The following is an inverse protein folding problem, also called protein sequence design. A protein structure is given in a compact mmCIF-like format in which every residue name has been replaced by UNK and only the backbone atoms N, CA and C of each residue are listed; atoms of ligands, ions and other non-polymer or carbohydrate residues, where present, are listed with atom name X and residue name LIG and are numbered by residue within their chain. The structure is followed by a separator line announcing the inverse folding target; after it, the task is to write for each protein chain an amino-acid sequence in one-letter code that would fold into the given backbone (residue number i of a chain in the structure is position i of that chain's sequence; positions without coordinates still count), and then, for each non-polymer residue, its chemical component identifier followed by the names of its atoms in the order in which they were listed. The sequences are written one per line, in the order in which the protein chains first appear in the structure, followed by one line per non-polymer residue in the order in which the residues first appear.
data_IF_324149432291
#
_entry.id   IF_324149432291
#
_cell.length_a   1.000
_cell.length_b   1.000
_cell.length_c   1.000
_cell.angle_alpha   90.00
_cell.angle_beta   90.00
_cell.angle_gamma   90.00
#
_symmetry.space_group_name_H-M   'P 1'
#
loop_
_entity.id
_entity.type
_entity.pdbx_description
1 polymer ?
#
# COMPACT_ATOMS: atom_id res chain seq x y z
N UNK A 1 -39.83 -33.73 -70.05
CA UNK A 1 -39.02 -34.70 -69.44
C UNK A 1 -39.31 -34.49 -67.98
N UNK A 2 -39.17 -34.87 -66.92
CA UNK A 2 -40.79 -34.83 -66.35
C UNK A 2 -41.31 -33.87 -65.20
N UNK A 3 -42.59 -33.01 -65.40
CA UNK A 3 -43.06 -32.45 -64.23
C UNK A 3 -43.50 -33.69 -63.09
N UNK A 4 -43.62 -32.64 -61.76
CA UNK A 4 -44.91 -32.97 -60.62
C UNK A 4 -44.34 -33.82 -59.18
N UNK A 5 -43.74 -33.16 -58.71
CA UNK A 5 -44.96 -32.94 -57.31
C UNK A 5 -45.10 -33.86 -56.33
N UNK A 6 -44.83 -34.02 -55.12
CA UNK A 6 -45.59 -34.62 -53.81
C UNK A 6 -44.47 -35.28 -52.89
N UNK A 7 -44.64 -35.15 -51.93
CA UNK A 7 -45.26 -35.86 -50.38
C UNK A 7 -44.82 -34.50 -49.61
N UNK A 8 -45.71 -34.28 -48.53
CA UNK A 8 -45.68 -33.54 -47.68
C UNK A 8 -45.29 -34.46 -46.13
N UNK A 9 -44.20 -34.33 -45.53
CA UNK A 9 -43.87 -34.92 -44.01
C UNK A 9 -44.04 -34.18 -42.93
N UNK A 10 -44.76 -34.18 -42.40
CA UNK A 10 -45.31 -33.57 -40.88
C UNK A 10 -43.78 -33.77 -39.86
N UNK A 11 -42.66 -33.04 -39.72
CA UNK A 11 -41.99 -32.73 -38.84
C UNK A 11 -42.44 -32.85 -37.27
N UNK A 12 -42.37 -33.22 -36.34
CA UNK A 12 -42.60 -33.29 -35.00
C UNK A 12 -41.30 -32.47 -34.08
N UNK A 13 -41.49 -31.17 -34.39
CA UNK A 13 -40.23 -30.82 -33.41
C UNK A 13 -40.61 -30.90 -31.65
N UNK A 14 -39.84 -32.04 -31.20
CA UNK A 14 -39.73 -31.80 -29.50
C UNK A 14 -39.11 -30.90 -29.40
N UNK A 15 -39.37 -30.11 -28.46
CA UNK A 15 -38.82 -28.95 -28.00
C UNK A 15 -37.88 -29.49 -26.49
N UNK A 16 -36.51 -29.28 -26.76
CA UNK A 16 -36.07 -30.55 -25.53
C UNK A 16 -35.50 -28.77 -25.02
N UNK A 17 -36.12 -28.04 -24.00
CA UNK A 17 -35.58 -27.39 -23.23
C UNK A 17 -34.53 -27.66 -22.32
N UNK A 18 -33.23 -27.19 -22.79
CA UNK A 18 -32.45 -27.79 -21.70
C UNK A 18 -32.14 -26.00 -21.31
N UNK A 19 -32.74 -26.71 -19.98
CA UNK A 19 -32.57 -25.63 -18.59
C UNK A 19 -30.55 -25.28 -18.32
N UNK A 20 -30.57 -24.64 -19.02
CA UNK A 20 -28.95 -24.12 -18.96
C UNK A 20 -28.73 -23.77 -17.57
N UNK A 21 -28.42 -24.17 -16.57
CA UNK A 21 -27.87 -23.60 -15.58
C UNK A 21 -26.84 -21.84 -15.35
N UNK A 22 -27.86 -21.20 -15.21
CA UNK A 22 -27.28 -19.70 -15.57
C UNK A 22 -26.64 -19.58 -14.22
N UNK A 23 -25.51 -19.89 -13.79
CA UNK A 23 -24.96 -19.56 -12.24
C UNK A 23 -23.65 -19.91 -13.52
N UNK A 24 -23.38 -18.42 -13.63
CA UNK A 24 -21.74 -18.29 -13.49
C UNK A 24 -21.55 -18.08 -12.49
N UNK A 25 -19.95 -18.66 -12.32
CA UNK A 25 -19.33 -18.33 -11.65
C UNK A 25 -19.26 -16.80 -10.62
N UNK A 26 -20.47 -16.53 -9.67
CA UNK A 26 -19.77 -15.22 -8.58
C UNK A 26 -18.21 -15.58 -8.66
N UNK A 27 -17.50 -14.54 -9.40
CA UNK A 27 -16.45 -13.80 -8.93
C UNK A 27 -16.67 -13.40 -7.83
N UNK A 28 -16.48 -13.56 -6.37
CA UNK A 28 -16.25 -12.93 -5.41
C UNK A 28 -15.08 -12.00 -5.75
N UNK A 29 -15.70 -10.70 -5.66
CA UNK A 29 -14.79 -9.57 -6.06
C UNK A 29 -13.49 -9.89 -4.43
N UNK A 30 -12.57 -10.22 -4.43
CA UNK A 30 -11.23 -10.44 -3.48
C UNK A 30 -10.86 -9.02 -3.34
N UNK A 31 -10.84 -8.92 -2.27
CA UNK A 31 -10.05 -7.60 -1.62
C UNK A 31 -8.91 -7.59 -2.68
N UNK A 32 -8.68 -6.69 -3.53
CA UNK A 32 -7.51 -6.27 -3.71
C UNK A 32 -5.98 -6.02 -2.83
N UNK A 33 -5.30 -6.60 -3.32
CA UNK A 33 -4.06 -6.21 -2.12
C UNK A 33 -3.65 -5.19 -1.94
N UNK A 34 -3.11 -4.45 -0.43
CA UNK A 34 -2.32 -3.28 -0.50
C UNK A 34 -1.19 -3.58 -0.64
N UNK A 35 -0.09 -3.45 -1.65
CA UNK A 35 1.22 -3.60 -1.76
C UNK A 35 2.21 -2.01 -1.56
N UNK A 36 3.05 -1.86 -0.48
CA UNK A 36 3.25 -0.62 -0.28
C UNK A 36 4.71 -0.93 -0.45
N UNK A 37 5.65 -0.19 -1.87
CA UNK A 37 7.06 -0.54 -2.60
C UNK A 37 7.35 0.58 -2.54
N UNK A 38 8.52 1.02 -3.64
CA UNK A 38 8.91 2.29 -3.74
C UNK A 38 8.27 3.12 -4.29
N UNK A 39 7.06 2.87 -4.90
CA UNK A 39 6.31 4.14 -5.35
C UNK A 39 5.57 5.19 -4.34
N UNK A 40 5.48 4.48 -2.83
CA UNK A 40 4.95 4.94 -1.62
C UNK A 40 5.38 5.90 -1.07
N UNK A 41 5.95 6.49 -1.20
CA UNK A 41 7.06 7.19 -0.73
C UNK A 41 7.05 9.08 -0.64
N UNK A 42 6.68 9.26 -1.43
CA UNK A 42 6.11 10.67 -1.68
C UNK A 42 4.50 11.07 -0.86
N UNK A 43 4.72 11.70 0.30
CA UNK A 43 3.93 11.87 1.40
C UNK A 43 3.19 13.45 0.68
N UNK A 44 3.13 14.41 0.11
CA UNK A 44 3.31 15.28 -0.33
C UNK A 44 1.81 14.65 -1.05
N UNK A 45 1.71 13.32 -1.45
CA UNK A 45 0.33 13.10 -2.38
C UNK A 45 -0.27 12.45 -1.24
N UNK A 46 -0.65 12.33 0.05
CA UNK A 46 -1.01 11.89 1.20
C UNK A 46 -2.08 12.69 1.65
N UNK A 47 -3.42 13.05 1.89
CA UNK A 47 -3.99 13.91 2.34
C UNK A 47 -3.89 13.89 3.62
N UNK A 48 -3.76 14.97 4.47
CA UNK A 48 -3.36 15.20 5.69
C UNK A 48 -4.58 13.94 6.68
N UNK A 49 -6.19 14.73 6.18
CA UNK A 49 -6.95 14.02 6.94
C UNK A 49 -7.00 11.88 7.14
N UNK A 50 -6.40 12.04 5.75
CA UNK A 50 -5.84 9.88 6.38
C UNK A 50 -4.38 9.79 7.44
N UNK A 51 -4.04 10.50 7.13
CA UNK A 51 -2.55 10.47 8.41
C UNK A 51 -3.39 11.09 9.49
N UNK A 52 -4.37 12.20 9.77
CA UNK A 52 -5.00 11.87 11.54
C UNK A 52 -6.10 10.49 11.58
N UNK A 53 -6.90 10.17 10.46
CA UNK A 53 -7.63 9.07 10.55
C UNK A 53 -6.55 7.70 10.63
N UNK A 54 -5.72 8.04 10.19
CA UNK A 54 -4.76 6.49 10.76
C UNK A 54 -4.32 6.57 12.50
N UNK A 55 -3.90 7.77 12.87
CA UNK A 55 -3.67 8.41 14.30
C UNK A 55 -4.75 7.76 15.49
N UNK A 56 -6.04 8.16 14.84
CA UNK A 56 -7.03 8.26 15.67
C UNK A 56 -7.16 6.57 15.74
N UNK A 57 -7.08 5.95 14.26
CA UNK A 57 -7.41 4.23 14.52
C UNK A 57 -6.62 3.44 15.06
N UNK A 58 -5.23 3.29 14.64
CA UNK A 58 -4.46 2.25 15.11
C UNK A 58 -3.74 2.38 16.21
N UNK A 59 -2.82 1.15 16.43
CA UNK A 59 -2.67 0.79 17.58
C UNK A 59 -1.54 -0.29 17.15
N UNK A 60 -0.25 0.01 16.69
CA UNK A 60 0.57 -0.30 16.12
C UNK A 60 1.13 -1.61 16.83
N UNK A 61 1.43 -3.07 16.69
CA UNK A 61 2.42 -3.77 17.21
C UNK A 61 3.91 -3.99 15.79
N UNK A 62 4.92 -3.71 16.64
CA UNK A 62 5.64 -3.95 15.38
C UNK A 62 7.25 -4.73 16.09
N UNK A 63 7.67 -5.67 15.65
CA UNK A 63 8.20 -7.06 16.61
C UNK A 63 9.13 -6.72 15.31
N UNK A 64 10.41 -6.49 15.65
CA UNK A 64 11.81 -6.84 15.10
C UNK A 64 12.72 -6.93 15.54
N UNK A 65 14.51 -6.91 15.20
CA UNK A 65 15.85 -7.01 15.37
C UNK A 65 16.21 -6.15 14.22
N UNK A 66 17.22 -5.91 14.34
CA UNK A 66 18.48 -5.13 13.55
C UNK A 66 18.05 -4.46 12.56
N UNK A 67 17.57 -4.71 11.46
CA UNK A 67 17.43 -4.46 10.20
C UNK A 67 15.82 -3.92 10.26
N UNK A 68 14.97 -4.42 10.43
CA UNK A 68 13.58 -3.88 11.31
C UNK A 68 13.73 -2.34 12.01
N UNK A 69 14.61 -2.03 12.26
CA UNK A 69 15.15 -0.30 12.90
C UNK A 69 15.42 0.68 12.25
N UNK A 70 15.34 0.04 10.85
CA UNK A 70 15.51 1.24 9.83
C UNK A 70 14.10 1.93 9.50
N UNK A 71 12.87 1.13 9.63
CA UNK A 71 11.76 1.73 9.60
C UNK A 71 11.67 3.26 10.49
N UNK A 72 11.83 2.64 11.43
CA UNK A 72 11.46 3.67 12.90
C UNK A 72 12.73 4.22 12.97
N UNK A 73 13.81 4.17 12.53
CA UNK A 73 14.98 5.67 11.94
C UNK A 73 14.49 6.55 11.01
N UNK A 74 14.14 5.71 10.28
CA UNK A 74 13.45 6.72 8.89
C UNK A 74 11.89 7.59 9.82
N UNK A 75 11.34 6.83 10.00
CA UNK A 75 10.15 7.97 10.86
C UNK A 75 11.01 9.29 11.77
N UNK A 76 11.94 8.78 12.53
CA UNK A 76 12.76 9.62 13.24
C UNK A 76 13.27 10.98 12.45
N UNK A 77 14.28 10.39 11.38
CA UNK A 77 14.56 11.37 10.23
C UNK A 77 13.59 12.49 10.28
N UNK A 78 12.27 11.84 9.71
CA UNK A 78 11.04 12.39 8.90
C UNK A 78 10.61 13.65 9.89
N UNK A 79 10.86 13.17 10.96
CA UNK A 79 10.46 13.94 12.54
C UNK A 79 11.15 15.36 12.72
N UNK A 80 12.55 14.83 12.61
CA UNK A 80 13.86 15.60 12.51
C UNK A 80 13.69 16.51 11.48
N UNK A 81 13.73 15.84 10.19
CA UNK A 81 13.03 17.33 8.43
C UNK A 81 12.12 18.73 9.22
N UNK A 82 11.26 17.68 9.74
CA UNK A 82 9.76 18.69 10.26
C UNK A 82 10.17 19.11 11.50
N UNK A 83 10.88 19.18 12.32
CA UNK A 83 11.45 19.77 13.42
C UNK A 83 10.80 19.32 14.54
N UNK A 84 9.85 18.14 14.61
CA UNK A 84 9.40 17.67 15.56
C UNK A 84 10.05 16.31 16.33
N UNK A 85 10.33 16.23 17.37
CA UNK A 85 10.31 14.90 18.23
C UNK A 85 9.53 14.77 19.10
N UNK A 86 8.93 13.20 19.01
CA UNK A 86 7.89 12.66 19.34
C UNK A 86 8.91 11.30 20.43
N UNK A 87 9.59 11.06 21.75
CA UNK A 87 10.16 10.30 22.21
C UNK A 87 9.39 9.30 23.17
N UNK A 88 8.04 9.81 23.51
CA UNK A 88 7.01 9.30 24.67
C UNK A 88 5.61 9.53 24.90
N UNK A 89 4.95 8.69 25.07
CA UNK A 89 3.66 9.71 24.57
C UNK A 89 2.89 10.67 25.47
N UNK A 90 4.21 10.70 26.75
CA UNK A 90 4.38 12.07 27.88
C UNK A 90 4.66 13.58 27.23
N UNK A 91 5.33 13.25 25.73
CA UNK A 91 5.76 14.95 25.46
C UNK A 91 5.05 15.07 24.77
N UNK A 92 4.92 16.74 24.89
CA UNK A 92 4.02 17.64 24.30
C UNK A 92 4.37 17.69 22.93
N UNK A 93 5.17 17.86 22.45
CA UNK A 93 5.54 17.90 21.07
C UNK A 93 5.37 16.57 20.21
N UNK A 94 4.54 15.58 20.67
CA UNK A 94 4.24 14.50 19.76
C UNK A 94 2.98 15.00 19.27
N UNK A 95 1.84 16.02 19.54
CA UNK A 95 0.61 16.30 19.16
C UNK A 95 0.73 17.55 17.82
N UNK A 96 1.89 18.04 17.76
CA UNK A 96 1.87 18.84 16.58
C UNK A 96 2.91 18.64 15.60
N UNK A 97 3.10 16.84 15.72
CA UNK A 97 4.01 16.21 14.70
C UNK A 97 3.15 15.51 13.37
N UNK A 98 3.24 16.00 12.78
CA UNK A 98 2.24 15.51 11.16
C UNK A 98 2.48 13.47 11.35
N UNK A 99 4.07 13.23 11.11
CA UNK A 99 3.98 12.13 11.08
C UNK A 99 4.73 11.56 11.99
N UNK A 100 4.28 11.87 13.18
CA UNK A 100 4.95 11.70 14.52
C UNK A 100 3.60 10.28 14.99
N UNK A 101 4.57 9.34 15.73
CA UNK A 101 4.26 8.44 16.65
C UNK A 101 4.53 8.03 18.00
N UNK A 102 4.16 7.89 19.02
CA UNK A 102 4.27 7.82 20.25
C UNK A 102 4.99 6.39 20.93
N UNK A 103 6.30 6.03 21.12
CA UNK A 103 6.58 4.83 21.56
C UNK A 103 5.55 4.49 22.85
N UNK A 104 4.47 3.65 22.93
CA UNK A 104 3.98 3.15 23.65
C UNK A 104 4.44 2.39 24.69
N UNK A 105 5.52 1.61 24.67
CA UNK A 105 6.02 1.02 25.60
C UNK A 105 6.15 0.80 26.58
N UNK A 106 6.62 1.82 27.37
CA UNK A 106 7.04 2.05 28.45
C UNK A 106 5.34 1.98 29.38
N UNK A 107 4.28 2.22 28.75
CA UNK A 107 3.20 2.30 29.51
C UNK A 107 2.54 1.17 29.54
N UNK A 108 2.99 0.09 28.74
CA UNK A 108 2.71 -1.48 29.35
C UNK A 108 3.47 -1.86 30.36
N UNK A 109 4.77 -1.92 30.17
CA UNK A 109 5.83 -2.56 30.98
C UNK A 109 5.77 -1.68 32.35
N UNK A 110 5.10 -1.27 32.42
CA UNK A 110 4.86 -0.39 33.90
C UNK A 110 4.19 0.29 34.01
N UNK A 111 3.35 0.40 33.43
CA UNK A 111 1.67 0.96 33.72
C UNK A 111 0.93 0.10 34.00
N UNK A 112 -0.61 1.07 34.68
CA UNK A 112 -1.67 0.02 34.55
C UNK A 112 -1.98 -0.92 33.23
N UNK A 113 -1.59 -0.84 32.42
CA UNK A 113 -2.25 -1.23 31.21
C UNK A 113 -2.89 -0.16 30.26
N UNK A 114 -2.89 -0.18 29.23
CA UNK A 114 -3.36 0.95 28.19
C UNK A 114 -3.78 2.57 28.53
N UNK A 115 -3.12 3.39 28.41
CA UNK A 115 -3.37 4.62 28.16
C UNK A 115 -3.43 5.01 26.56
N UNK A 116 -4.07 5.56 25.93
CA UNK A 116 -4.44 6.08 24.69
C UNK A 116 -3.51 6.80 24.28
N UNK A 117 -2.83 6.90 23.28
CA UNK A 117 -1.99 7.72 22.70
C UNK A 117 -2.61 9.07 22.30
N UNK A 118 -2.10 10.17 22.81
CA UNK A 118 -2.68 11.44 23.15
C UNK A 118 -3.74 11.46 21.76
N UNK A 119 -4.73 12.04 21.33
CA UNK A 119 -5.35 12.01 20.35
C UNK A 119 -4.60 12.91 19.14
N UNK A 120 -4.84 12.67 17.79
CA UNK A 120 -3.50 13.11 16.66
C UNK A 120 -2.09 12.73 16.90
N UNK A 121 -2.06 11.50 17.33
CA UNK A 121 -0.32 10.98 17.75
C UNK A 121 -0.76 9.27 17.48
N UNK A 122 -0.26 8.75 16.54
CA UNK A 122 -0.25 7.25 16.31
C UNK A 122 0.28 6.15 17.39
N UNK A 123 -0.27 5.49 17.72
CA UNK A 123 0.55 4.70 19.20
C UNK A 123 1.03 3.35 18.48
N UNK A 124 2.28 3.33 18.44
CA UNK A 124 3.18 2.07 18.32
C UNK A 124 3.91 1.55 18.91
N UNK A 125 3.90 0.35 19.03
CA UNK A 125 4.46 -0.19 19.98
C UNK A 125 5.79 -1.33 19.45
N UNK A 126 7.53 -0.17 19.42
CA UNK A 126 8.22 -0.61 18.75
C UNK A 126 9.05 -1.63 19.56
N UNK A 127 8.35 -3.20 19.96
CA UNK A 127 8.83 -4.48 20.93
C UNK A 127 8.71 -5.41 20.67
N UNK A 128 9.45 -6.44 20.66
CA UNK A 128 9.22 -8.19 20.72
C UNK A 128 8.71 -8.24 21.64
N UNK A 129 7.21 -8.94 21.51
CA UNK A 129 6.26 -10.09 22.29
C UNK A 129 7.27 -10.85 22.93
N UNK A 130 6.72 -11.26 24.35
CA UNK A 130 8.00 -11.76 25.56
C UNK A 130 7.64 -13.43 24.36
N UNK A 131 9.06 -14.19 24.15
CA UNK A 131 8.93 -15.82 23.49
C UNK A 131 9.55 -15.60 22.10
N UNK A 132 9.68 -14.66 21.59
CA UNK A 132 10.06 -13.94 20.44
C UNK A 132 10.95 -12.83 20.27
N UNK A 133 12.14 -12.76 19.43
CA UNK A 133 13.25 -11.93 18.88
C UNK A 133 12.28 -11.18 17.61
N UNK A 134 12.63 -12.16 16.59
CA UNK A 134 11.80 -11.90 15.07
C UNK A 134 11.31 -13.12 14.39
N UNK A 135 10.78 -13.14 13.39
CA UNK A 135 10.56 -14.23 12.66
C UNK A 135 10.83 -15.78 12.21
N UNK A 136 12.30 -15.91 12.94
CA UNK A 136 13.43 -17.11 12.82
C UNK A 136 13.66 -17.26 14.37
N UNK A 137 14.16 -16.53 15.54
CA UNK A 137 14.14 -16.52 16.94
C UNK A 137 13.34 -16.47 17.84
N UNK A 138 13.13 -17.70 18.75
CA UNK A 138 14.13 -18.29 18.73
C UNK A 138 14.15 -19.67 17.91
N UNK A 139 12.59 -20.05 17.01
CA UNK A 139 12.21 -20.24 15.92
C UNK A 139 11.71 -19.66 15.13
N UNK A 140 10.77 -20.46 13.91
CA UNK A 140 10.30 -20.09 12.78
C UNK A 140 8.55 -20.09 13.53
N UNK A 141 7.77 -20.08 14.64
CA UNK A 141 6.72 -20.45 14.63
C UNK A 141 6.58 -19.22 16.09
N UNK A 142 7.62 -19.38 17.26
CA UNK A 142 7.38 -18.69 18.09
C UNK A 142 6.45 -17.33 18.14
N UNK A 143 7.10 -16.47 17.14
CA UNK A 143 7.12 -14.85 17.43
C UNK A 143 5.04 -15.22 17.02
N UNK A 144 4.47 -15.96 16.26
CA UNK A 144 3.03 -16.78 15.96
C UNK A 144 2.59 -16.63 17.65
N UNK A 145 2.99 -17.84 18.27
CA UNK A 145 2.31 -17.79 19.37
C UNK A 145 2.48 -16.74 20.53
N UNK A 146 3.39 -15.78 20.59
CA UNK A 146 3.70 -14.65 21.31
C UNK A 146 2.75 -13.38 20.97
N UNK A 147 2.47 -13.36 19.47
CA UNK A 147 1.49 -12.54 18.73
C UNK A 147 0.05 -12.74 19.50
N UNK A 148 -0.44 -14.22 19.03
CA UNK A 148 -1.81 -14.32 19.67
C UNK A 148 -1.70 -13.95 21.41
N UNK A 149 -0.69 -14.42 22.20
CA UNK A 149 0.16 -14.33 23.68
C UNK A 149 -0.27 -12.83 23.80
N UNK A 150 -0.29 -11.96 22.90
CA UNK A 150 -0.24 -10.24 22.97
C UNK A 150 -1.99 -9.76 22.89
N UNK A 151 -2.09 -10.41 21.49
CA UNK A 151 -3.48 -9.84 21.21
C UNK A 151 -4.65 -10.59 22.60
N UNK A 152 -4.18 -12.06 23.05
CA UNK A 152 -5.42 -12.19 23.69
C UNK A 152 -5.17 -11.48 25.83
N UNK A 153 -3.85 -11.04 25.82
CA UNK A 153 -3.69 -10.48 27.12
C UNK A 153 -4.75 -8.80 27.05
N UNK A 154 -5.15 -8.69 28.16
CA UNK A 154 -5.92 -7.85 28.42
C UNK A 154 -5.45 -6.64 28.70
N UNK A 155 -3.67 -6.52 28.67
CA UNK A 155 -2.87 -5.32 28.71
C UNK A 155 -2.42 -4.82 27.09
N UNK A 156 -3.02 -5.62 26.47
CA UNK A 156 -2.39 -5.76 24.93
C UNK A 156 -3.64 -5.66 23.61
N UNK A 157 -4.95 -6.20 24.12
CA UNK A 157 -5.82 -6.76 23.39
C UNK A 157 -6.51 -5.58 22.59
N UNK A 158 -6.11 -4.17 23.02
CA UNK A 158 -6.59 -3.21 21.44
C UNK A 158 -5.77 -2.57 20.53
N UNK A 159 -4.59 -3.91 20.53
CA UNK A 159 -3.75 -3.59 19.79
C UNK A 159 -4.61 -4.33 18.03
N UNK A 160 -4.67 -3.03 16.82
CA UNK A 160 -5.34 -3.83 15.52
C UNK A 160 -4.27 -3.59 14.46
N UNK A 161 -2.80 -3.37 14.86
CA UNK A 161 -2.29 -3.57 13.21
C UNK A 161 -1.17 -4.34 13.63
N UNK A 162 -0.90 -5.67 13.14
CA UNK A 162 0.59 -6.60 13.65
C UNK A 162 1.65 -6.80 12.61
N UNK A 163 2.77 -5.92 12.72
CA UNK A 163 3.57 -6.10 11.70
C UNK A 163 4.76 -7.10 12.23
N UNK A 164 5.81 -7.58 11.52
CA UNK A 164 6.96 -8.70 11.91
C UNK A 164 8.09 -7.95 10.72
N UNK A 165 8.98 -7.49 11.11
CA UNK A 165 10.31 -7.84 9.82
C UNK A 165 10.98 -9.33 10.44
N UNK A 166 11.40 -9.56 9.03
CA UNK A 166 12.37 -10.25 8.33
C UNK A 166 13.87 -9.58 9.19
N UNK A 167 15.14 -10.40 9.49
CA UNK A 167 16.30 -10.36 9.52
C UNK A 167 17.20 -11.42 8.48
N UNK A 168 18.27 -11.48 8.73
CA UNK A 168 18.92 -12.51 8.11
C UNK A 168 18.07 -14.02 7.83
N UNK A 169 16.85 -14.15 8.33
CA UNK A 169 16.59 -15.13 8.64
C UNK A 169 15.29 -15.26 7.46
N UNK A 170 15.33 -14.15 6.31
CA UNK A 170 14.43 -14.45 5.47
C UNK A 170 15.51 -15.48 4.06
N UNK A 171 16.80 -15.40 4.42
CA UNK A 171 17.53 -16.23 3.66
C UNK A 171 17.38 -17.93 3.86
N UNK A 172 16.16 -18.41 3.45
CA UNK A 172 16.09 -19.56 4.06
C UNK A 172 15.56 -20.32 2.92
N UNK A 173 14.65 -21.92 2.92
CA UNK A 173 13.73 -22.54 1.97
C UNK A 173 12.84 -22.30 1.99
N UNK A 174 12.04 -22.62 0.46
CA UNK A 174 10.92 -22.24 0.38
C UNK A 174 9.66 -22.52 1.25
N UNK A 175 9.90 -23.86 1.67
CA UNK A 175 9.20 -24.53 3.18
C UNK A 175 9.05 -23.87 4.36
N UNK A 176 10.17 -22.76 4.78
CA UNK A 176 10.00 -21.65 5.60
C UNK A 176 9.37 -20.60 5.29
N UNK A 177 9.03 -20.17 4.44
CA UNK A 177 8.49 -19.31 3.67
C UNK A 177 7.02 -19.45 4.11
N UNK A 178 6.83 -20.61 2.95
CA UNK A 178 5.54 -21.41 3.33
C UNK A 178 5.13 -21.46 4.66
N UNK A 179 5.52 -21.71 5.42
CA UNK A 179 5.21 -22.03 7.26
C UNK A 179 4.96 -20.25 7.46
N UNK A 180 5.73 -19.49 7.15
CA UNK A 180 5.43 -18.00 7.56
C UNK A 180 4.23 -17.20 6.76
N UNK A 181 3.79 -17.73 5.83
CA UNK A 181 2.33 -17.50 4.91
C UNK A 181 1.62 -18.15 5.56
N UNK A 182 1.80 -19.79 6.23
CA UNK A 182 0.28 -20.40 6.39
C UNK A 182 0.17 -19.89 7.91
N UNK A 183 1.41 -19.21 9.21
CA UNK A 183 0.84 -19.00 10.15
C UNK A 183 0.49 -17.56 10.35
N UNK A 184 0.88 -16.59 9.23
CA UNK A 184 -0.10 -15.29 8.87
C UNK A 184 -1.13 -15.41 8.29
N UNK A 185 -2.20 -16.09 7.84
CA UNK A 185 -3.28 -16.88 7.22
C UNK A 185 -3.62 -17.40 8.87
N UNK A 186 -2.92 -17.96 9.57
CA UNK A 186 -3.64 -18.60 10.35
C UNK A 186 -4.08 -17.40 11.45
N UNK A 187 -3.35 -16.35 11.46
CA UNK A 187 -3.65 -15.19 12.45
C UNK A 187 -4.73 -14.50 11.54
N UNK A 188 -4.71 -13.97 10.83
CA UNK A 188 -5.69 -12.94 9.77
C UNK A 188 -7.01 -14.23 10.13
N UNK A 189 -7.22 -15.03 9.74
CA UNK A 189 -8.60 -15.84 10.33
C UNK A 189 -8.92 -16.06 11.63
N UNK A 190 -8.31 -16.08 12.33
CA UNK A 190 -8.20 -15.78 13.73
C UNK A 190 -8.70 -14.62 14.67
N UNK A 191 -8.23 -13.68 14.15
CA UNK A 191 -8.44 -12.13 14.35
C UNK A 191 -8.85 -11.11 13.49
N UNK A 192 -9.85 -11.39 12.72
CA UNK A 192 -10.46 -10.82 11.32
C UNK A 192 -10.37 -8.99 11.67
N UNK A 193 -10.57 -8.40 13.18
CA UNK A 193 -10.62 -7.31 13.70
C UNK A 193 -9.08 -6.57 13.26
N UNK A 194 -7.95 -7.19 13.35
CA UNK A 194 -6.69 -6.97 13.44
C UNK A 194 -5.69 -6.84 11.99
N UNK A 195 -5.28 -6.00 11.45
CA UNK A 195 -4.82 -5.72 9.95
C UNK A 195 -3.48 -6.74 10.56
N UNK A 196 -2.97 -7.53 9.65
CA UNK A 196 -1.56 -8.22 9.83
C UNK A 196 -1.27 -8.01 8.50
N UNK A 197 0.14 -7.28 8.48
CA UNK A 197 0.94 -7.04 7.51
C UNK A 197 2.20 -7.70 7.43
N UNK A 198 2.28 -8.11 6.30
CA UNK A 198 3.20 -8.91 5.33
C UNK A 198 4.58 -7.94 5.50
N UNK A 199 5.78 -8.36 5.64
CA UNK A 199 6.79 -8.01 5.29
C UNK A 199 8.18 -8.77 4.24
N UNK A 200 8.33 -8.03 2.68
CA UNK A 200 9.48 -8.90 2.68
C UNK A 200 10.43 -8.67 3.59
N UNK A 201 11.87 -9.41 2.90
CA UNK A 201 13.40 -9.37 3.83
C UNK A 201 14.14 -7.97 3.39
N UNK A 202 15.55 -8.31 3.08
CA UNK A 202 15.99 -6.97 2.90
C UNK A 202 16.78 -7.30 1.58
N UNK A 203 17.62 -6.86 0.86
CA UNK A 203 18.83 -6.95 0.15
C UNK A 203 19.68 -7.55 0.68
N UNK A 204 20.65 -8.70 -0.34
CA UNK A 204 21.65 -9.55 0.40
C UNK A 204 22.24 -9.01 -0.92
N UNK A 205 22.27 -8.38 -2.15
CA UNK A 205 23.55 -9.08 -2.87
C UNK A 205 23.73 -10.07 -3.77
N UNK A 206 22.88 -10.76 -4.04
CA UNK A 206 22.72 -11.80 -4.46
C UNK A 206 21.83 -11.78 -5.97
N UNK A 207 21.02 -10.88 -6.39
CA UNK A 207 20.60 -10.27 -7.42
C UNK A 207 19.35 -11.03 -7.54
N UNK A 208 19.05 -10.55 -8.74
CA UNK A 208 17.64 -11.38 -9.26
C UNK A 208 16.86 -12.98 -8.96
N UNK A 209 18.01 -13.45 -8.95
CA UNK A 209 18.12 -14.78 -9.06
C UNK A 209 18.32 -15.38 -7.47
N UNK A 210 18.67 -14.52 -7.32
CA UNK A 210 19.24 -15.11 -5.61
C UNK A 210 18.27 -15.40 -4.92
N UNK A 211 18.79 -16.20 -3.82
CA UNK A 211 17.83 -16.79 -2.82
C UNK A 211 16.54 -16.08 -2.15
N UNK A 212 17.24 -15.22 -1.26
CA UNK A 212 16.46 -14.04 -0.82
C UNK A 212 15.12 -13.51 -1.87
N UNK A 213 15.77 -12.46 -3.07
CA UNK A 213 15.13 -12.09 -3.48
C UNK A 213 13.71 -12.89 -4.03
N UNK A 214 14.34 -14.68 -4.68
CA UNK A 214 13.34 -15.97 -4.56
C UNK A 214 12.02 -15.69 -3.34
N UNK A 215 12.94 -15.51 -2.46
CA UNK A 215 12.19 -15.67 -0.98
C UNK A 215 10.81 -14.13 -1.10
N UNK A 216 11.28 -13.26 -0.95
CA UNK A 216 10.82 -11.71 -1.09
C UNK A 216 9.49 -12.02 -2.17
N UNK A 217 9.62 -12.71 -3.52
CA UNK A 217 8.71 -13.27 -4.44
C UNK A 217 7.68 -13.95 -4.09
N UNK A 218 8.32 -14.97 -3.16
CA UNK A 218 6.96 -16.06 -2.61
C UNK A 218 5.94 -15.41 -1.71
N UNK A 219 6.42 -13.90 -1.02
CA UNK A 219 5.56 -13.39 -0.17
C UNK A 219 4.70 -12.31 -0.76
N UNK A 220 5.23 -12.24 -2.34
CA UNK A 220 4.41 -10.74 -2.72
C UNK A 220 3.30 -11.44 -3.52
N UNK A 221 3.50 -13.41 -4.37
CA UNK A 221 2.68 -13.83 -4.94
C UNK A 221 1.99 -14.06 -3.90
N UNK A 222 2.00 -14.55 -2.73
CA UNK A 222 0.96 -14.91 -1.67
C UNK A 222 0.08 -13.82 -1.44
N UNK A 223 0.47 -12.59 -1.30
CA UNK A 223 -0.14 -11.22 -0.91
C UNK A 223 -1.32 -10.67 -1.74
N UNK A 224 -0.31 -10.98 -3.21
CA UNK A 224 -1.59 -10.72 -4.58
C UNK A 224 -2.45 -11.42 -4.79
N UNK A 225 -2.04 -13.10 -4.06
CA UNK A 225 -3.21 -13.94 -4.50
C UNK A 225 -4.40 -13.99 -3.42
N UNK A 226 -3.93 -13.62 -2.59
CA UNK A 226 -5.18 -13.22 -1.13
C UNK A 226 -5.61 -11.89 -0.79
N UNK A 227 -5.23 -10.58 -1.67
CA UNK A 227 -5.67 -9.81 -1.04
C UNK A 227 -4.61 -9.16 0.14
N UNK A 228 -3.78 -9.23 0.76
CA UNK A 228 -3.22 -8.92 1.74
C UNK A 228 -3.08 -7.81 2.07
N UNK A 229 -2.20 -7.26 2.78
CA UNK A 229 -1.14 -6.21 2.88
C UNK A 229 0.35 -6.63 2.98
N UNK A 230 1.15 -5.98 1.96
CA UNK A 230 2.26 -6.27 2.21
C UNK A 230 2.83 -4.37 2.39
N UNK A 231 3.97 -5.05 3.15
CA UNK A 231 5.01 -4.07 3.36
C UNK A 231 6.53 -4.77 2.89
N UNK A 232 6.87 -3.71 1.76
CA UNK A 232 7.77 -4.23 0.37
C UNK A 232 8.95 -3.72 0.99
N UNK A 233 9.44 -4.08 1.77
CA UNK A 233 11.01 -3.79 2.46
C UNK A 233 12.37 -3.85 0.84
N UNK A 234 12.32 -4.94 0.52
CA UNK A 234 13.08 -5.08 -0.51
C UNK A 234 13.20 -4.60 -1.86
N UNK A 235 11.67 -4.11 -2.24
CA UNK A 235 10.71 -3.29 -3.34
C UNK A 235 11.62 -2.01 -2.91
N UNK A 236 11.37 -1.54 -1.79
CA UNK A 236 11.93 -0.02 -1.51
C UNK A 236 13.34 0.54 -1.41
N UNK A 237 14.39 -0.75 -1.39
CA UNK A 237 15.80 -0.63 -1.10
C UNK A 237 16.58 -1.07 -2.80
N UNK A 238 15.57 -1.62 -3.41
CA UNK A 238 15.83 -1.60 -4.32
C UNK A 238 16.47 -0.44 -5.65
N UNK A 239 15.14 0.67 -5.10
CA UNK A 239 15.24 1.97 -6.00
C UNK A 239 15.50 2.83 -5.31
N UNK A 240 16.21 4.15 -6.06
CA UNK A 240 16.45 5.28 -5.92
C UNK A 240 15.19 6.16 -6.04
N UNK A 241 14.99 7.57 -5.20
CA UNK A 241 13.86 7.88 -5.64
C UNK A 241 13.80 8.64 -6.53
N UNK A 242 14.42 8.52 -7.67
CA UNK A 242 14.16 9.12 -9.38
C UNK A 242 13.47 7.52 -10.20
N UNK A 243 13.47 6.52 -9.38
CA UNK A 243 12.71 5.27 -10.02
C UNK A 243 14.00 4.21 -10.82
N UNK A 244 14.97 4.57 -10.40
CA UNK A 244 15.69 3.82 -10.94
C UNK A 244 16.38 2.38 -10.71
N UNK A 245 16.28 1.58 -10.49
CA UNK A 245 16.17 0.02 -10.23
C UNK A 245 17.71 -0.19 -10.51
N UNK A 246 17.83 -1.24 -8.85
CA UNK A 246 19.58 -1.98 -8.53
C UNK A 246 19.19 -3.21 -7.94
N UNK A 247 18.44 -4.12 -7.90
CA UNK A 247 18.55 -5.16 -7.68
C UNK A 247 19.22 -6.29 -8.89
N UNK A 248 18.98 -5.95 -9.87
CA UNK A 248 19.65 -6.34 -11.27
C UNK A 248 20.85 -6.00 -10.90
N UNK A 249 21.05 -5.36 -10.31
CA UNK A 249 22.98 -4.99 -10.46
C UNK A 249 23.44 -5.40 -8.71
N UNK A 250 22.84 -6.45 -8.20
CA UNK A 250 22.88 -6.87 -6.71
C UNK A 250 23.48 -6.33 -6.19
N UNK A 251 22.12 -5.11 -5.67
CA UNK A 251 22.44 -4.42 -4.23
C UNK A 251 22.21 -4.86 -3.26
N UNK A 252 22.43 -4.59 -2.00
CA UNK A 252 22.50 -4.83 -0.48
C UNK A 252 22.00 -3.86 -0.41
N UNK A 253 21.35 -4.09 0.94
CA UNK A 253 20.80 -3.36 2.66
C UNK A 253 21.27 -1.91 2.60
N UNK A 254 22.71 -2.28 2.61
CA UNK A 254 23.89 -1.21 2.89
C UNK A 254 23.61 -0.31 1.50
N UNK A 255 22.55 -0.13 0.62
CA UNK A 255 22.74 0.69 -0.72
C UNK A 255 23.88 0.29 -1.41
N UNK A 256 24.59 -0.24 -1.51
CA UNK A 256 25.66 -1.04 -2.35
C UNK A 256 25.42 -1.54 -3.38
N UNK A 257 26.00 -1.86 -4.77
CA UNK A 257 25.55 -2.20 -6.06
C UNK A 257 26.93 -2.50 -6.47
N UNK A 258 26.11 -3.51 -7.57
CA UNK A 258 27.63 -3.21 -9.02
C UNK A 258 27.99 -2.31 -10.07
N UNK A 259 28.60 -0.97 -9.13
CA UNK A 259 28.75 0.19 -9.71
C UNK A 259 28.72 1.50 -9.11
N UNK A 260 28.39 1.54 -7.56
CA UNK A 260 29.13 1.95 -6.17
C UNK A 260 28.02 1.95 -5.31
N UNK A 261 27.42 2.97 -4.66
CA UNK A 261 26.41 3.09 -3.62
C UNK A 261 25.12 4.14 -4.10
N UNK A 262 24.06 3.56 -4.29
CA UNK A 262 22.74 4.27 -4.39
C UNK A 262 22.74 5.66 -3.89
N UNK A 263 22.42 5.21 -2.99
CA UNK A 263 21.95 6.33 -1.59
C UNK A 263 23.11 7.80 -1.74
N UNK A 264 24.42 6.93 -1.68
CA UNK A 264 25.55 7.96 -1.61
C UNK A 264 25.30 8.91 -3.12
N UNK A 265 25.05 8.25 -4.39
CA UNK A 265 25.31 8.73 -5.28
C UNK A 265 23.93 9.65 -6.02
N UNK A 266 22.93 9.35 -5.28
CA UNK A 266 21.62 10.11 -5.55
C UNK A 266 21.94 11.37 -4.84
N UNK A 267 22.24 11.36 -3.70
CA UNK A 267 22.31 12.56 -2.41
C UNK A 267 23.38 13.57 -2.76
N UNK A 268 24.91 13.28 -3.38
CA UNK A 268 25.39 13.52 -3.99
C UNK A 268 24.88 14.88 -5.30
N UNK A 269 23.93 14.28 -6.54
CA UNK A 269 23.18 14.41 -7.36
C UNK A 269 22.50 15.80 -6.75
N UNK A 270 21.77 15.43 -5.30
CA UNK A 270 20.60 16.13 -5.16
C UNK A 270 20.80 17.05 -3.27
N UNK A 271 22.14 17.33 -3.37
CA UNK A 271 22.79 17.70 -2.86
C UNK A 271 21.52 19.08 -1.63
N UNK A 272 21.04 19.11 -0.66
CA UNK A 272 20.67 19.76 0.06
C UNK A 272 18.93 19.15 0.25
N UNK A 273 18.65 17.94 -0.33
CA UNK A 273 17.62 17.55 -0.47
C UNK A 273 17.17 17.05 1.07
N UNK A 274 15.91 16.86 1.02
CA UNK A 274 15.47 16.51 3.29
C UNK A 274 15.62 15.06 2.79
N UNK A 275 15.57 14.39 1.85
CA UNK A 275 15.50 13.23 1.74
C UNK A 275 16.94 12.27 2.21
N UNK A 276 17.95 13.39 1.75
CA UNK A 276 19.07 12.86 2.04
C UNK A 276 20.11 13.32 3.50
N UNK A 277 18.59 14.25 4.31
CA UNK A 277 19.12 14.29 5.83
C UNK A 277 19.47 12.66 6.61
N UNK A 278 20.76 13.43 7.74
CA UNK A 278 21.30 12.25 8.50
C UNK A 278 20.27 12.36 9.01
N UNK A 279 20.34 10.60 9.70
CA UNK A 279 19.56 10.09 10.89
C UNK A 279 19.96 10.35 12.32
N UNK A 280 18.93 10.32 13.19
CA UNK A 280 19.52 10.45 14.55
C UNK A 280 20.47 10.06 14.99
N UNK A 281 21.10 10.24 15.73
CA UNK A 281 22.11 8.97 16.57
C UNK A 281 21.68 8.63 17.44
N UNK A 282 20.10 8.94 17.89
CA UNK A 282 19.35 7.95 18.78
C UNK A 282 19.01 7.17 18.01
N UNK A 283 18.84 6.56 16.61
CA UNK A 283 18.62 5.91 15.84
C UNK A 283 19.14 5.51 14.31
N UNK A 284 19.98 4.15 14.97
CA UNK A 284 21.01 4.38 13.64
C UNK A 284 20.26 2.79 12.85
N UNK A 285 20.20 3.54 11.64
CA UNK A 285 19.73 3.35 10.20
C UNK A 285 20.80 2.21 9.55
N UNK A 286 20.40 0.82 11.08
CA UNK A 286 21.38 -0.33 10.93
C UNK A 286 21.30 -1.10 8.91
N UNK A 287 22.88 -1.15 9.13
CA UNK A 287 23.45 -1.82 8.09
C UNK A 287 22.80 -1.12 6.81
N UNK A 288 22.49 0.18 6.86
CA UNK A 288 21.64 0.79 5.57
C UNK A 288 22.19 2.53 5.48
N UNK A 289 21.47 2.97 4.69
CA UNK A 289 21.76 4.93 4.32
C UNK A 289 20.70 4.82 5.08
N UNK A 290 20.77 6.59 5.61
CA UNK A 290 19.62 7.37 6.21
C UNK A 290 18.86 7.69 4.82
N UNK A 291 18.80 7.96 3.67
CA UNK A 291 17.96 8.05 2.38
C UNK A 291 17.12 6.94 2.49
N UNK A 292 17.60 5.59 2.55
CA UNK A 292 17.02 4.30 2.67
C UNK A 292 15.77 4.32 3.72
N UNK A 293 16.84 4.80 4.93
CA UNK A 293 15.45 4.62 6.18
C UNK A 293 14.39 5.25 5.72
N UNK A 294 15.00 6.62 5.64
CA UNK A 294 13.73 8.08 5.06
C UNK A 294 13.09 7.44 4.04
N UNK A 295 13.28 7.05 3.70
CA UNK A 295 12.01 6.27 2.48
C UNK A 295 11.09 5.01 2.70
N UNK A 296 11.58 4.15 3.94
CA UNK A 296 10.81 3.28 4.41
C UNK A 296 10.28 3.88 5.68
N UNK A 297 10.26 5.24 6.16
CA UNK A 297 9.65 5.69 7.48
C UNK A 297 8.32 6.39 6.53
N UNK A 298 8.77 6.52 5.09
CA UNK A 298 8.10 7.26 4.74
C UNK A 298 6.41 6.67 3.95
N UNK A 299 7.07 5.45 3.18
CA UNK A 299 6.50 4.32 2.97
C UNK A 299 5.52 3.76 4.16
N UNK A 300 5.94 3.89 5.26
CA UNK A 300 5.33 3.60 6.54
C UNK A 300 4.06 4.10 6.93
N UNK A 301 3.87 5.90 6.78
CA UNK A 301 3.23 6.71 6.85
C UNK A 301 1.90 6.67 5.59
N UNK A 302 2.12 6.72 4.31
CA UNK A 302 1.56 6.07 3.39
C UNK A 302 0.57 4.55 3.52
N UNK A 303 1.36 3.51 4.07
CA UNK A 303 0.83 2.27 4.78
C UNK A 303 -0.43 2.80 5.63
N UNK A 304 -0.25 3.59 6.42
CA UNK A 304 -1.09 3.73 7.47
C UNK A 304 -1.81 4.79 6.97
N UNK A 305 -2.07 5.37 5.88
CA UNK A 305 -3.49 6.03 5.80
C UNK A 305 -4.13 5.31 4.20
N UNK A 306 -3.21 4.59 3.64
CA UNK A 306 -3.88 3.66 2.81
C UNK A 306 -4.69 2.42 3.66
N UNK A 307 -4.18 1.84 4.89
CA UNK A 307 -5.15 1.60 5.78
C UNK A 307 -6.15 1.78 6.38
N UNK A 308 -6.18 3.37 6.61
CA UNK A 308 -7.00 3.99 6.86
C UNK A 308 -8.43 3.82 6.12
N UNK A 309 -8.04 3.56 5.12
CA UNK A 309 -9.14 3.76 3.83
C UNK A 309 -8.57 4.94 2.88
N UNK A 310 -7.28 5.40 2.59
CA UNK A 310 -6.95 6.44 1.40
C UNK A 310 -7.21 5.39 0.32
N UNK A 311 -7.81 5.65 -0.82
CA UNK A 311 -7.77 4.88 -1.77
C UNK A 311 -6.03 4.55 -2.53
N UNK A 312 -5.59 5.89 -2.17
CA UNK A 312 -4.00 6.16 -2.88
C UNK A 312 -4.25 7.56 -3.77
N UNK A 313 -2.96 7.91 -4.51
CA UNK A 313 -3.20 9.31 -5.19
C UNK A 313 -3.98 8.26 -6.47
N UNK A 314 -5.12 9.43 -5.78
CA UNK A 314 -5.94 9.76 -7.52
C UNK A 314 -4.95 9.69 -8.94
N UNK A 315 -5.75 9.03 -10.10
CA UNK A 315 -5.19 9.86 -10.99
C UNK A 315 -5.22 10.89 -10.93
N UNK A 316 -4.38 11.86 -11.63
CA UNK A 316 -4.82 13.38 -11.69
C UNK A 316 -5.94 13.57 -12.32
N UNK A 317 -6.83 14.11 -11.56
CA UNK A 317 -7.81 14.48 -12.11
C UNK A 317 -7.99 14.47 -13.64
N UNK A 318 -8.58 13.78 -14.32
CA UNK A 318 -8.77 13.83 -15.37
C UNK A 318 -10.12 14.02 -15.58
N UNK A 319 -10.51 15.89 -15.64
CA UNK A 319 -11.85 16.37 -15.75
C UNK A 319 -13.11 15.49 -16.96
N UNK A 320 -12.37 14.82 -17.33
CA UNK A 320 -12.94 14.21 -18.94
C UNK A 320 -13.17 12.77 -18.49
N UNK A 321 -12.41 12.00 -17.65
CA UNK A 321 -12.69 10.26 -17.46
C UNK A 321 -14.03 10.36 -16.18
N UNK A 322 -14.82 10.20 -17.31
CA UNK A 322 -15.80 10.41 -16.42
C UNK A 322 -16.76 9.15 -15.99
N UNK A 323 -15.73 7.62 -16.25
CA UNK A 323 -16.18 6.37 -15.37
C UNK A 323 -15.33 5.85 -14.60
N UNK A 324 -14.01 6.93 -14.81
CA UNK A 324 -12.81 6.67 -13.65
C UNK A 324 -12.22 5.28 -14.42
N UNK A 325 -12.03 4.93 -14.87
CA UNK A 325 -11.01 3.95 -15.48
C UNK A 325 -9.91 3.92 -16.04
N UNK A 326 -9.26 5.74 -16.07
CA UNK A 326 -8.13 5.92 -16.55
C UNK A 326 -7.60 5.97 -18.06
N UNK A 327 -8.31 5.99 -18.40
CA UNK A 327 -8.42 6.68 -20.26
C UNK A 327 -9.66 7.53 -20.21
N UNK A 328 -9.76 8.28 -21.74
CA UNK A 328 -11.10 8.70 -21.86
C UNK A 328 -11.09 8.71 -23.64
N UNK A 329 -12.79 7.94 -23.65
CA UNK A 329 -12.31 7.42 -24.71
C UNK A 329 -14.43 7.02 -24.96
N UNK A 330 -15.27 6.74 -25.83
CA UNK A 330 -16.07 6.14 -26.55
C UNK A 330 -17.60 6.45 -25.09
N UNK A 331 -17.05 5.36 -23.79
CA UNK A 331 -17.71 5.16 -22.66
C UNK A 331 -17.86 6.51 -22.03
N UNK A 332 -16.90 7.74 -21.94
CA UNK A 332 -16.82 8.47 -21.30
C UNK A 332 -17.77 9.58 -22.28
N UNK A 333 -17.35 9.77 -23.52
CA UNK A 333 -18.06 10.30 -24.35
C UNK A 333 -19.86 9.78 -24.38
N UNK A 334 -20.10 8.50 -23.91
CA UNK A 334 -21.51 8.18 -23.59
C UNK A 334 -22.10 8.68 -22.43
N UNK A 335 -21.53 9.19 -21.15
CA UNK A 335 -21.99 9.43 -20.11
C UNK A 335 -21.88 11.05 -20.34
N UNK A 336 -20.87 11.84 -20.96
CA UNK A 336 -20.78 13.17 -21.16
C UNK A 336 -22.49 13.35 -22.55
N UNK A 337 -22.36 13.13 -23.37
CA UNK A 337 -23.42 13.38 -24.35
C UNK A 337 -25.08 12.67 -23.77
N UNK A 338 -24.90 11.90 -22.79
CA UNK A 338 -26.21 11.89 -21.32
C UNK A 338 -26.33 12.74 -21.08
N UNK A 339 -25.60 13.39 -20.37
CA UNK A 339 -25.44 14.92 -19.13
C UNK A 339 -25.59 16.28 -19.98
N UNK A 340 -25.20 16.49 -21.55
CA UNK A 340 -24.96 17.59 -22.08
C UNK A 340 -26.62 18.21 -22.40
N UNK A 341 -26.46 19.23 -22.02
CA UNK A 341 -28.04 20.20 -21.79
C UNK A 341 -28.19 21.56 -22.56
N UNK A 342 -26.70 21.69 -23.05
CA UNK A 342 -26.92 23.41 -23.68
C UNK A 342 -26.42 24.39 -22.52
N UNK A 343 -25.92 25.49 -23.22
CA UNK A 343 -25.65 26.90 -22.80
C UNK A 343 -26.95 27.50 -22.13
N UNK A 344 -26.34 27.88 -20.74
CA UNK A 344 -27.28 28.21 -19.39
C UNK A 344 -28.12 27.18 -18.41
N UNK A 345 -28.27 26.17 -19.30
CA UNK A 345 -29.59 25.07 -18.70
C UNK A 345 -28.37 24.72 -17.26
N UNK A 346 -29.21 25.48 -16.12
CA UNK A 346 -28.53 25.33 -15.27
C UNK A 346 -29.53 24.57 -13.90
N UNK A 347 -29.42 24.13 -13.00
CA UNK A 347 -27.81 22.95 -13.21
C UNK A 347 -28.05 21.93 -13.52
N UNK A 348 -27.06 21.20 -13.86
CA UNK A 348 -27.20 20.12 -14.27
C UNK A 348 -27.89 19.01 -13.66
N UNK A 349 -28.48 18.36 -14.58
CA UNK A 349 -29.42 16.74 -14.33
C UNK A 349 -29.05 16.36 -12.74
N UNK A 350 -29.45 15.73 -11.95
CA UNK A 350 -28.81 15.00 -10.97
C UNK A 350 -27.92 13.63 -11.75
N UNK A 351 -27.07 13.77 -11.07
CA UNK A 351 -25.79 13.43 -11.72
C UNK A 351 -24.96 13.52 -12.44
N UNK A 352 -25.27 14.37 -13.20
CA UNK A 352 -24.45 14.86 -14.34
C UNK A 352 -23.58 16.36 -14.05
N UNK A 353 -23.29 16.40 -12.64
CA UNK A 353 -22.22 17.70 -12.01
C UNK A 353 -20.59 16.86 -12.62
N UNK A 354 -20.58 15.78 -12.69
CA UNK A 354 -18.94 15.23 -13.39
C UNK A 354 -19.19 15.69 -14.80
N UNK A 355 -20.10 15.63 -15.32
CA UNK A 355 -19.43 15.88 -17.03
C UNK A 355 -19.74 18.01 -17.59
N UNK A 356 -20.19 18.54 -16.15
CA UNK A 356 -19.88 19.95 -15.86
C UNK A 356 -18.06 20.02 -15.69
N UNK A 357 -17.30 20.08 -16.93
CA UNK A 357 -16.19 20.16 -17.11
C UNK A 357 -15.50 20.97 -16.84
N UNK A 358 -15.91 22.32 -16.89
CA UNK A 358 -15.40 23.90 -17.45
C UNK A 358 -15.34 24.23 -16.17
N UNK A 359 -16.96 23.67 -15.15
CA UNK A 359 -17.18 24.27 -14.29
C UNK A 359 -18.32 25.85 -14.17
N UNK A 360 -19.03 25.70 -14.83
CA UNK A 360 -20.14 26.94 -15.38
C UNK A 360 -21.14 26.48 -14.90
N UNK A 361 -21.60 25.55 -14.39
CA UNK A 361 -22.82 24.90 -13.95
C UNK A 361 -23.90 24.47 -14.78
N UNK A 362 -23.10 24.52 -16.33
CA UNK A 362 -24.35 24.03 -17.27
C UNK A 362 -23.56 22.83 -18.02
N UNK A 363 -24.03 21.68 -18.63
CA UNK A 363 -22.76 20.80 -19.83
C UNK A 363 -23.62 21.15 -21.27
N UNK A 364 -22.01 21.82 -21.69
CA UNK A 364 -22.05 22.19 -23.26
C UNK A 364 -21.15 22.04 -24.03
N UNK A 365 -21.09 23.02 -25.22
CA UNK A 365 -19.84 22.99 -25.73
C UNK A 365 -18.47 23.58 -25.52
N UNK A 366 -18.50 23.87 -23.82
CA UNK A 366 -17.19 24.39 -23.83
C UNK A 366 -16.72 23.46 -22.90
N UNK A 367 -17.53 22.34 -22.32
CA UNK A 367 -17.12 21.33 -21.19
C UNK A 367 -16.77 20.01 -22.72
N UNK A 368 -17.22 20.19 -23.52
CA UNK A 368 -17.15 19.14 -24.91
C UNK A 368 -15.57 19.57 -25.40
N UNK A 369 -15.60 20.58 -25.65
CA UNK A 369 -14.05 21.47 -25.95
C UNK A 369 -13.05 20.70 -25.18
N UNK A 370 -12.78 21.06 -24.25
CA UNK A 370 -12.41 19.96 -22.97
C UNK A 370 -11.92 18.65 -23.42
N UNK A 371 -13.32 17.89 -23.15
CA UNK A 371 -13.46 16.58 -23.51
C UNK A 371 -12.75 16.00 -24.69
N UNK A 372 -12.97 16.78 -25.87
CA UNK A 372 -12.10 16.48 -26.87
C UNK A 372 -10.34 16.55 -27.08
N UNK A 373 -9.99 17.03 -25.80
CA UNK A 373 -8.45 17.10 -25.89
C UNK A 373 -7.81 16.10 -25.18
N UNK A 374 -8.88 15.19 -24.64
CA UNK A 374 -8.68 14.57 -23.56
C UNK A 374 -8.71 12.84 -23.93
N UNK A 375 -9.79 12.73 -25.13
CA UNK A 375 -10.06 11.67 -25.74
C UNK A 375 -8.82 11.06 -26.54
N UNK A 376 -8.39 9.94 -25.48
CA UNK A 376 -7.17 9.16 -25.97
C UNK A 376 -7.89 7.84 -26.40
N UNK A 377 -8.89 6.94 -25.99
CA UNK A 377 -9.20 6.02 -26.49
C UNK A 377 -9.02 4.92 -25.50
N UNK A 378 -9.59 3.95 -25.95
CA UNK A 378 -9.96 2.31 -24.80
C UNK A 378 -8.23 1.91 -24.98
N UNK A 379 -8.04 2.03 -23.31
CA UNK A 379 -6.58 1.23 -22.78
C UNK A 379 -5.72 2.30 -23.05
N UNK A 380 -6.03 3.78 -23.42
CA UNK A 380 -4.74 4.91 -23.97
C UNK A 380 -4.74 5.70 -22.71
N UNK A 381 -4.25 5.36 -21.69
CA UNK A 381 -3.78 6.59 -20.34
C UNK A 381 -3.94 8.31 -21.55
N UNK A 382 -5.13 8.93 -20.64
CA UNK A 382 -5.37 10.14 -21.48
C UNK A 382 -3.95 11.20 -21.02
N UNK A 383 -3.77 12.05 -21.41
CA UNK A 383 -2.20 12.85 -21.08
C UNK A 383 -2.49 13.73 -20.03
N UNK A 384 -1.38 13.61 -19.72
CA UNK A 384 -1.20 14.73 -17.92
C UNK A 384 -1.53 15.71 -17.99
N UNK A 385 -1.57 16.34 -19.11
CA UNK A 385 -2.12 17.64 -19.53
C UNK A 385 -3.73 17.96 -19.96
N UNK A 386 -3.93 16.90 -19.35
CA UNK A 386 -5.68 16.64 -19.49
C UNK A 386 -6.18 17.66 -17.63
N UNK A 387 -5.23 17.95 -17.14
CA UNK A 387 -5.91 18.21 -15.88
C UNK A 387 -6.04 19.63 -15.59
N UNK A 388 -6.04 20.70 -16.21
CA UNK A 388 -6.69 21.75 -15.74
C UNK A 388 -6.84 22.44 -17.35
#
# INVERSE_FOLDING_TARGET
MPTTEKAKGVAVWVLVIAIGSLFGPLAALGQQAIVIDHTCTLLDQVPTSWIDQAKNSFRVSYGHTSHGSQLISGISTLNQILGCSCGSCSDAGCTSCQYGYCDDYYYYAYGAGNPVAPAGVLSLWDRKPTGASDLGNPNRTAWETATRAMLEDPKYNNRNVVMWSWCGQVDTTAENIDLYLGLMDGLIADYPSVKFVYMTGHLNGTGLTGNVNQRNNQIRQHVLATGGILFDFADIESYDPDGNEFLSRNATDSCNYTGGNWADQWCAAHAGDPLCANCPSSTSCAHSKCLNCNLKGRAFWWMMARLAGWPGPQPPLRPSDLDNDDDVDQFDFDIFSGCATGPGVTPPASGCDIADIDRDEDVDQMDFGLFQRCFSGEDVPAAAECVD
#
